data_IF_128356331982
#
_entry.id   IF_128356331982
#
_cell.length_a   1.000
_cell.length_b   1.000
_cell.length_c   1.000
_cell.angle_alpha   90.00
_cell.angle_beta   90.00
_cell.angle_gamma   90.00
#
_symmetry.space_group_name_H-M   'P 1'
#
loop_
_entity.id
_entity.type
_entity.pdbx_description
1 polymer ?
#
# COMPACT_ATOMS: atom_id res chain seq x y z
N UNK A 1 -45.92 -13.73 7.05
CA UNK A 1 -44.99 -13.70 6.03
C UNK A 1 -44.54 -12.71 6.21
N UNK A 2 -43.35 -12.91 5.60
CA UNK A 2 -42.16 -11.63 5.76
C UNK A 2 -42.51 -10.61 4.68
N UNK A 3 -42.27 -9.32 4.85
CA UNK A 3 -42.06 -8.41 3.73
C UNK A 3 -41.68 -8.34 3.01
N UNK A 4 -41.98 -8.63 1.55
CA UNK A 4 -40.88 -8.94 0.10
C UNK A 4 -39.89 -7.79 0.21
N UNK A 5 -38.51 -8.43 -0.32
CA UNK A 5 -37.66 -7.16 -0.31
C UNK A 5 -36.71 -6.95 1.21
N UNK A 6 -37.46 -7.81 2.37
CA UNK A 6 -37.01 -7.55 3.69
C UNK A 6 -35.24 -7.87 3.66
N UNK A 7 -35.01 -8.82 3.52
CA UNK A 7 -33.52 -9.47 3.63
C UNK A 7 -32.47 -8.05 2.89
N UNK A 8 -33.07 -7.75 1.51
CA UNK A 8 -32.01 -6.92 0.64
C UNK A 8 -31.76 -5.34 1.15
N UNK A 9 -33.46 -4.95 1.63
CA UNK A 9 -33.08 -3.97 2.42
C UNK A 9 -32.18 -3.82 3.90
N UNK A 10 -32.06 -5.09 4.72
CA UNK A 10 -31.31 -5.41 5.72
C UNK A 10 -29.76 -5.19 5.59
N UNK A 11 -29.71 -5.33 4.38
CA UNK A 11 -28.30 -5.65 3.89
C UNK A 11 -27.60 -4.33 3.35
N UNK A 12 -28.47 -3.91 2.35
CA UNK A 12 -28.44 -2.35 2.17
C UNK A 12 -28.47 -1.46 3.52
N UNK A 13 -28.97 -1.53 4.41
CA UNK A 13 -29.22 -0.64 5.69
C UNK A 13 -27.35 -0.95 6.57
N UNK A 14 -27.18 -1.86 6.27
CA UNK A 14 -25.68 -2.99 7.21
C UNK A 14 -24.62 -1.60 6.02
N UNK A 15 -24.64 -1.63 4.97
CA UNK A 15 -23.71 -0.94 3.93
C UNK A 15 -23.77 0.39 4.09
N UNK A 16 -24.36 1.44 4.23
CA UNK A 16 -24.57 2.41 4.60
C UNK A 16 -23.52 3.22 5.47
N UNK A 17 -22.85 2.59 6.80
CA UNK A 17 -22.22 2.97 7.43
C UNK A 17 -20.94 2.89 6.50
N UNK A 18 -20.47 1.76 5.77
CA UNK A 18 -19.57 2.34 5.15
C UNK A 18 -19.41 2.87 3.98
N UNK A 19 -20.17 2.87 3.17
CA UNK A 19 -20.71 3.60 2.38
C UNK A 19 -20.32 5.46 2.74
N UNK A 20 -21.21 5.66 3.89
CA UNK A 20 -20.49 6.41 4.26
C UNK A 20 -19.17 7.16 4.39
N UNK A 21 -17.79 5.95 5.59
CA UNK A 21 -16.99 6.34 5.67
C UNK A 21 -16.03 6.36 4.56
N UNK A 22 -16.64 5.46 3.35
CA UNK A 22 -15.56 5.50 2.17
C UNK A 22 -15.88 7.27 1.39
N UNK A 23 -17.34 7.61 1.10
CA UNK A 23 -17.64 8.79 0.65
C UNK A 23 -16.92 9.94 1.38
N UNK A 24 -16.79 10.08 2.65
CA UNK A 24 -15.62 10.70 3.56
C UNK A 24 -13.86 11.08 3.07
N UNK A 25 -13.78 9.62 2.87
CA UNK A 25 -12.65 9.34 3.15
C UNK A 25 -11.63 9.21 1.63
N UNK A 26 -12.82 8.41 0.55
CA UNK A 26 -12.13 8.39 -0.71
C UNK A 26 -11.06 8.74 -1.91
N UNK A 27 -11.16 10.51 -1.51
CA UNK A 27 -10.37 11.71 -2.02
C UNK A 27 -8.98 11.64 -1.58
N UNK A 28 -8.98 11.79 -0.20
CA UNK A 28 -7.47 11.35 0.37
C UNK A 28 -7.16 10.15 0.20
N UNK A 29 -7.82 9.06 0.61
CA UNK A 29 -7.02 8.12 0.19
C UNK A 29 -6.96 7.63 -1.44
N UNK A 30 -7.10 8.13 -2.22
CA UNK A 30 -6.84 7.83 -3.89
C UNK A 30 -5.34 9.04 -3.54
N UNK A 31 -5.31 10.16 -2.92
CA UNK A 31 -3.75 11.35 -3.24
C UNK A 31 -3.35 10.38 -2.20
N UNK A 32 -3.68 9.60 -1.29
CA UNK A 32 -2.52 9.01 -0.74
C UNK A 32 -2.18 8.04 -1.50
N UNK A 33 -2.82 7.31 -1.97
CA UNK A 33 -2.43 5.83 -2.72
C UNK A 33 -1.68 6.53 -4.16
N UNK A 34 -2.14 7.74 -4.33
CA UNK A 34 -1.07 8.37 -5.76
C UNK A 34 0.51 8.50 -4.82
N UNK A 35 0.08 9.23 -4.01
CA UNK A 35 1.93 9.73 -3.09
C UNK A 35 2.75 8.35 -3.07
N UNK A 36 1.72 7.25 -2.42
CA UNK A 36 2.62 6.44 -1.69
C UNK A 36 2.87 4.99 -2.98
N UNK A 37 2.27 5.37 -3.77
CA UNK A 37 2.51 4.03 -5.35
C UNK A 37 3.63 4.87 -5.77
N UNK A 38 4.39 5.83 -6.09
CA UNK A 38 5.42 6.64 -6.08
C UNK A 38 6.78 6.22 -5.14
N UNK A 39 6.55 6.04 -4.27
CA UNK A 39 7.27 6.00 -3.10
C UNK A 39 7.36 4.56 -2.39
N UNK A 40 7.20 4.09 -1.40
CA UNK A 40 7.50 3.39 -0.70
C UNK A 40 6.42 1.93 -0.99
N UNK A 41 5.74 2.37 -1.77
CA UNK A 41 4.74 0.98 -2.25
C UNK A 41 5.48 1.02 -3.08
N UNK A 42 6.23 1.25 -4.37
CA UNK A 42 6.70 1.19 -5.57
C UNK A 42 8.16 0.12 -5.16
N UNK A 43 8.93 0.41 -4.38
CA UNK A 43 10.10 -0.68 -3.78
C UNK A 43 9.44 -1.85 -2.96
N UNK A 44 7.84 -1.49 -2.18
CA UNK A 44 7.95 -2.86 -1.74
C UNK A 44 6.92 -3.56 -2.39
N UNK A 45 5.88 -3.26 -3.45
CA UNK A 45 5.34 -4.28 -4.28
C UNK A 45 6.25 -4.55 -5.37
N UNK A 46 7.37 -4.01 -6.06
CA UNK A 46 8.53 -4.24 -6.74
C UNK A 46 9.31 -6.01 -5.51
N UNK A 47 9.90 -5.94 -4.43
CA UNK A 47 10.78 -6.36 -3.96
C UNK A 47 9.71 -7.59 -3.23
N UNK A 48 8.61 -7.52 -3.42
CA UNK A 48 7.83 -8.75 -2.91
C UNK A 48 7.39 -8.91 -4.23
N UNK A 49 7.02 -8.97 -5.26
CA UNK A 49 7.00 -9.66 -6.69
C UNK A 49 8.04 -9.92 -7.46
N UNK A 50 9.21 -9.86 -6.93
CA UNK A 50 10.70 -10.11 -7.84
C UNK A 50 11.38 -10.87 -6.68
N UNK A 51 11.14 -10.46 -5.49
CA UNK A 51 11.84 -11.56 -4.49
C UNK A 51 11.90 -13.35 -4.64
N UNK A 52 12.55 -13.87 -4.50
CA UNK A 52 12.39 -15.53 -4.13
C UNK A 52 12.88 -15.31 -2.45
N UNK A 53 12.79 -17.05 -2.14
CA UNK A 53 12.87 -16.92 -0.52
C UNK A 53 14.01 -17.22 -0.32
N UNK A 54 15.09 -17.44 -1.28
CA UNK A 54 16.87 -17.45 -1.03
C UNK A 54 16.79 -15.38 -0.66
N UNK A 55 16.06 -14.55 -1.84
CA UNK A 55 17.17 -13.28 -1.58
C UNK A 55 15.95 -12.40 -0.67
N UNK A 56 14.58 -13.01 -0.28
CA UNK A 56 13.94 -12.37 0.35
C UNK A 56 12.84 -11.61 -0.85
N UNK A 57 11.70 -11.04 0.34
CA UNK A 57 10.84 -10.71 -0.62
C UNK A 57 10.22 -9.21 0.13
N UNK A 58 10.75 -8.51 1.33
CA UNK A 58 11.15 -7.37 1.63
C UNK A 58 12.00 -6.16 1.48
N UNK A 59 11.81 -5.01 1.29
CA UNK A 59 13.40 -3.81 1.30
C UNK A 59 13.49 -3.81 2.35
N UNK A 60 15.05 -3.11 2.55
CA UNK A 60 15.75 -2.71 3.51
C UNK A 60 14.99 -1.76 4.02
N UNK A 61 14.28 -1.64 5.53
CA UNK A 61 13.69 -0.74 5.92
C UNK A 61 14.54 0.28 6.56
N UNK A 62 15.56 -0.34 7.26
CA UNK A 62 16.45 0.33 8.10
C UNK A 62 17.26 1.19 7.34
N UNK A 63 17.74 1.12 5.66
CA UNK A 63 18.35 1.84 4.80
C UNK A 63 17.35 2.92 4.49
N UNK A 64 15.79 2.52 4.00
CA UNK A 64 15.17 3.24 4.17
C UNK A 64 14.70 4.11 4.52
N UNK A 65 14.69 3.92 6.02
CA UNK A 65 14.16 5.01 7.22
C UNK A 65 15.77 6.07 7.33
N UNK A 66 16.82 5.71 6.93
CA UNK A 66 18.22 6.14 7.19
C UNK A 66 18.42 7.62 5.69
N UNK A 67 18.00 7.00 4.63
CA UNK A 67 18.12 7.98 3.77
C UNK A 67 16.84 8.97 3.65
N UNK A 68 15.51 8.34 4.45
CA UNK A 68 14.69 9.64 4.65
C UNK A 68 14.89 10.08 5.38
N UNK A 69 15.94 9.97 6.77
CA UNK A 69 16.33 10.82 7.40
C UNK A 69 17.18 11.75 6.95
N UNK A 70 18.13 11.56 6.07
CA UNK A 70 18.88 12.42 4.81
C UNK A 70 18.37 13.13 4.01
N UNK A 71 17.40 13.49 3.60
CA UNK A 71 16.50 13.96 3.07
C UNK A 71 16.55 13.29 1.34
N UNK A 72 17.12 12.09 1.16
CA UNK A 72 16.99 11.03 0.10
C UNK A 72 16.04 11.76 -1.00
N UNK A 73 16.27 11.81 -2.47
CA UNK A 73 14.94 12.26 -3.06
C UNK A 73 14.58 10.60 -3.26
N UNK A 74 13.37 10.56 -3.60
CA UNK A 74 12.65 9.09 -4.26
C UNK A 74 13.10 9.32 -5.65
N UNK A 75 14.92 8.36 -6.39
CA UNK A 75 15.13 8.01 -7.23
C UNK A 75 14.81 6.44 -7.81
N UNK A 76 14.80 6.05 -8.97
CA UNK A 76 14.87 5.07 -9.18
C UNK A 76 16.52 3.93 -8.48
N UNK A 77 17.64 4.22 -8.05
CA UNK A 77 18.92 4.12 -7.57
C UNK A 77 18.89 3.95 -6.36
N UNK A 78 17.75 4.92 -5.81
CA UNK A 78 17.29 4.41 -3.96
C UNK A 78 16.70 3.54 -3.93
N UNK A 79 15.21 3.38 -5.06
CA UNK A 79 14.58 2.27 -4.61
C UNK A 79 15.17 0.45 -5.41
N UNK A 80 16.39 1.19 -6.10
CA UNK A 80 17.22 -0.11 -6.28
C UNK A 80 18.42 -0.62 -5.25
N UNK A 81 18.99 0.29 -4.60
CA UNK A 81 19.80 -0.15 -3.64
C UNK A 81 18.75 -0.90 -2.09
N UNK A 82 17.67 -0.14 -1.91
CA UNK A 82 16.33 -1.59 -1.38
C UNK A 82 16.09 -2.19 -1.42
N UNK A 83 16.40 -3.39 -2.86
CA UNK A 83 15.93 -4.43 -2.77
C UNK A 83 16.85 -5.58 -2.32
N UNK A 84 16.10 -6.34 -1.50
CA UNK A 84 16.64 -7.46 -1.17
C UNK A 84 17.63 -7.99 -1.29
N UNK A 85 17.81 -8.46 -2.93
CA UNK A 85 18.97 -9.07 -3.81
C UNK A 85 20.06 -8.22 -3.64
N UNK A 86 20.58 -7.25 -2.97
CA UNK A 86 21.65 -6.12 -3.17
C UNK A 86 22.27 -6.07 -1.77
N UNK A 87 21.78 -6.99 -1.06
CA UNK A 87 22.24 -7.73 0.55
C UNK A 87 23.62 -8.59 0.45
N UNK A 88 23.44 -9.06 -0.92
CA UNK A 88 24.86 -9.77 -0.87
C UNK A 88 26.33 -9.30 -1.50
N UNK A 89 26.93 -8.71 -0.71
CA UNK A 89 28.27 -8.24 -0.70
C UNK A 89 28.87 -8.50 0.57
#
# INVERSE_FOLDING_TARGET
>A
MTFPGALTKTIEEMRKAKIRAWNESKQGSRAWLAGNMMTEARAGFRAFNEGTKETGREIDFIALRQALAQGAPWTDELIESLMPWRRTS
#
